data_IF_517725781225
#
_entry.id   IF_517725781225
#
_cell.length_a   1.000
_cell.length_b   1.000
_cell.length_c   1.000
_cell.angle_alpha   90.00
_cell.angle_beta   90.00
_cell.angle_gamma   90.00
#
_symmetry.space_group_name_H-M   'P 1'
#
loop_
_entity.id
_entity.type
_entity.pdbx_description
1 polymer ?
#
# COMPACT_ATOMS: atom_id res chain seq x y z
N UNK A 1 29.54 -64.54 2.33
CA UNK A 1 29.14 -64.84 1.08
C UNK A 1 28.63 -63.88 0.69
N UNK A 2 28.95 -62.70 -0.35
CA UNK A 2 27.77 -62.11 -1.28
C UNK A 2 27.06 -60.96 -0.49
N UNK A 3 27.33 -59.52 0.10
CA UNK A 3 27.76 -58.28 -1.51
C UNK A 3 26.19 -57.48 -1.13
N UNK A 4 26.50 -56.12 -1.75
CA UNK A 4 25.83 -55.11 -2.21
C UNK A 4 24.41 -54.36 -1.44
N UNK A 5 24.72 -52.91 -1.25
CA UNK A 5 24.68 -52.11 -1.88
C UNK A 5 23.20 -51.94 -2.42
N UNK A 6 22.54 -50.72 -1.90
CA UNK A 6 22.50 -48.94 -2.57
C UNK A 6 21.62 -48.77 -2.13
N UNK A 7 21.82 -47.29 -1.70
CA UNK A 7 21.83 -45.93 -1.68
C UNK A 7 20.42 -45.19 -1.37
N UNK A 8 20.83 -44.38 0.09
CA UNK A 8 20.03 -42.84 0.46
C UNK A 8 19.34 -42.47 -1.03
N UNK A 9 17.92 -41.98 -1.00
CA UNK A 9 17.05 -41.25 -1.44
C UNK A 9 16.82 -40.08 -0.42
N UNK A 10 17.29 -39.78 -0.42
CA UNK A 10 17.47 -38.04 0.95
C UNK A 10 16.77 -37.14 -0.10
N UNK A 11 15.58 -37.09 -0.23
CA UNK A 11 15.14 -36.09 -0.61
C UNK A 11 15.07 -34.64 -0.17
N UNK A 12 15.75 -34.11 -0.27
CA UNK A 12 15.63 -33.04 0.10
C UNK A 12 14.36 -32.01 -0.96
N UNK A 13 13.30 -32.20 -0.59
CA UNK A 13 12.62 -31.41 -0.49
C UNK A 13 12.98 -29.37 -0.65
N UNK A 14 13.88 -29.28 -1.46
CA UNK A 14 13.70 -27.74 -1.82
C UNK A 14 12.71 -27.02 -1.86
N UNK A 15 12.31 -26.84 -0.55
CA UNK A 15 10.74 -25.75 -0.29
C UNK A 15 11.38 -24.69 -0.73
N UNK A 16 11.37 -24.05 -2.18
CA UNK A 16 11.51 -22.82 -2.35
C UNK A 16 10.30 -22.03 -1.37
N UNK A 17 10.83 -21.22 -0.35
CA UNK A 17 10.42 -19.75 0.34
C UNK A 17 9.87 -18.76 -0.89
N UNK A 18 8.80 -18.46 -0.83
CA UNK A 18 8.43 -17.45 -2.30
C UNK A 18 8.56 -16.39 -1.24
N UNK A 19 9.34 -15.31 -2.08
CA UNK A 19 9.61 -14.05 -1.25
C UNK A 19 8.64 -13.50 -1.11
N UNK A 20 8.95 -13.16 0.49
CA UNK A 20 7.63 -12.62 0.63
C UNK A 20 7.78 -11.60 0.72
N UNK A 21 7.05 -11.10 -0.19
CA UNK A 21 6.25 -9.32 -0.55
C UNK A 21 6.12 -9.28 0.70
N UNK A 22 6.36 -7.33 0.79
CA UNK A 22 6.06 -7.16 1.64
C UNK A 22 4.54 -6.40 2.32
N UNK A 23 3.48 -7.67 2.37
CA UNK A 23 2.72 -7.72 2.49
C UNK A 23 1.86 -6.87 3.83
N UNK A 24 1.31 -5.92 3.97
CA UNK A 24 0.95 -5.12 4.60
C UNK A 24 -0.85 -5.18 4.81
N UNK A 25 -1.24 -5.52 5.99
CA UNK A 25 -2.20 -6.24 6.23
C UNK A 25 -3.77 -5.51 5.60
N UNK A 26 -4.13 -6.16 4.40
CA UNK A 26 -4.86 -5.60 3.72
C UNK A 26 -4.93 -5.32 2.49
N UNK A 27 -3.40 -5.14 2.09
CA UNK A 27 -2.85 -4.82 0.57
C UNK A 27 -1.27 -5.37 0.31
N UNK A 28 -1.41 -5.91 -0.61
CA UNK A 28 0.01 -6.78 -1.16
C UNK A 28 0.79 -5.18 -2.29
N UNK A 29 1.95 -5.08 -1.88
CA UNK A 29 2.30 -3.53 -2.65
C UNK A 29 3.05 -4.49 -3.94
N UNK A 30 2.90 -4.27 -5.11
CA UNK A 30 3.47 -4.71 -6.26
C UNK A 30 4.51 -3.88 -6.69
N UNK A 31 5.92 -4.47 -6.88
CA UNK A 31 7.21 -3.58 -7.34
C UNK A 31 7.82 -2.44 -6.39
N UNK A 32 7.81 -2.57 -4.93
CA UNK A 32 7.84 -1.90 -3.98
C UNK A 32 9.65 -1.12 -4.27
N UNK A 33 9.68 -0.13 -5.31
CA UNK A 33 10.21 0.78 -5.44
C UNK A 33 10.44 2.37 -4.84
N UNK A 34 9.20 2.56 -4.12
CA UNK A 34 9.40 3.42 -3.36
C UNK A 34 10.24 3.28 -1.78
N UNK A 35 10.58 2.34 -1.29
CA UNK A 35 11.40 1.74 0.00
C UNK A 35 12.56 2.06 -0.63
N UNK A 36 13.03 1.68 -1.27
CA UNK A 36 14.29 2.27 -2.18
C UNK A 36 14.56 3.24 -2.42
N UNK A 37 13.77 4.68 -2.82
CA UNK A 37 13.87 5.41 -3.04
C UNK A 37 13.96 6.35 -1.98
N UNK A 38 13.04 5.81 -0.86
CA UNK A 38 12.96 6.84 1.02
C UNK A 38 14.08 6.43 1.48
N UNK A 39 14.70 5.10 1.51
CA UNK A 39 16.13 4.61 2.37
C UNK A 39 17.18 5.32 1.89
N UNK A 40 17.36 5.80 0.56
CA UNK A 40 18.64 6.63 0.32
C UNK A 40 18.23 8.22 0.06
N UNK A 41 18.99 8.21 1.43
CA UNK A 41 19.35 10.01 1.95
C UNK A 41 19.93 10.98 0.82
N UNK A 42 20.57 10.38 -0.15
CA UNK A 42 21.12 11.07 -1.30
C UNK A 42 20.04 11.90 -2.39
N UNK A 43 18.29 11.39 -2.20
CA UNK A 43 17.77 11.94 -3.52
C UNK A 43 16.87 13.02 -2.53
N UNK A 44 16.76 13.86 -3.43
CA UNK A 44 16.15 15.33 -2.87
C UNK A 44 14.34 15.13 -3.30
N UNK A 45 14.55 14.42 -4.01
CA UNK A 45 12.90 14.33 -5.02
C UNK A 45 12.27 13.09 -4.75
N UNK A 46 11.44 12.51 -4.17
CA UNK A 46 10.90 11.31 -4.15
C UNK A 46 9.58 11.01 -4.91
N UNK A 47 10.48 10.35 -6.06
CA UNK A 47 9.63 9.77 -7.18
C UNK A 47 9.74 8.58 -7.25
N UNK A 48 8.83 7.44 -7.08
CA UNK A 48 8.40 6.27 -7.25
C UNK A 48 7.15 6.29 -8.10
N UNK A 49 6.79 4.83 -8.41
CA UNK A 49 6.28 4.13 -9.06
C UNK A 49 6.06 2.94 -7.67
N UNK A 50 4.28 2.63 -7.24
CA UNK A 50 3.89 1.90 -6.46
C UNK A 50 2.43 1.21 -7.18
N UNK A 51 2.85 0.14 -7.06
CA UNK A 51 1.53 -0.83 -7.08
C UNK A 51 0.83 -1.42 -5.82
N UNK A 52 -0.91 -1.66 -6.05
CA UNK A 52 -1.03 -2.10 -4.81
C UNK A 52 -2.27 -3.14 -5.07
N UNK A 53 -2.77 -4.39 -4.49
CA UNK A 53 -3.76 -5.14 -4.65
C UNK A 53 -4.50 -4.95 -3.35
N UNK A 54 -5.58 -5.00 -3.37
CA UNK A 54 -6.32 -5.56 -1.91
C UNK A 54 -6.16 -6.94 -1.63
N UNK A 55 -6.13 -7.61 -0.33
CA UNK A 55 -6.03 -9.29 0.17
C UNK A 55 -6.88 -9.40 0.40
N UNK A 56 -7.28 -10.59 0.71
CA UNK A 56 -8.67 -11.66 0.38
C UNK A 56 -9.61 -10.97 1.30
N UNK A 57 -8.99 -10.42 2.43
CA UNK A 57 -9.80 -10.58 3.76
C UNK A 57 -10.61 -8.99 3.14
N UNK A 58 -9.76 -7.99 2.31
CA UNK A 58 -9.95 -6.71 2.54
C UNK A 58 -11.29 -6.57 1.23
N UNK A 59 -10.87 -7.53 0.15
CA UNK A 59 -11.71 -7.63 -1.33
C UNK A 59 -13.31 -7.98 -0.61
N UNK A 60 -13.13 -9.50 0.31
CA UNK A 60 -14.49 -9.29 0.70
C UNK A 60 -15.49 -8.12 1.70
N UNK A 61 -14.40 -7.35 2.29
CA UNK A 61 -15.10 -5.67 2.90
C UNK A 61 -15.39 -5.08 1.48
N UNK A 62 -15.01 -5.26 0.44
CA UNK A 62 -15.21 -4.22 -0.62
C UNK A 62 -16.67 -4.55 -1.34
N UNK A 63 -16.31 -6.09 -1.61
CA UNK A 63 -17.71 -6.95 -2.06
C UNK A 63 -18.82 -6.76 -0.98
N UNK A 64 -18.47 -7.07 0.19
CA UNK A 64 -19.57 -6.52 0.94
C UNK A 64 -20.13 -4.98 1.09
N UNK A 65 -19.18 -4.39 1.30
CA UNK A 65 -19.90 -2.23 1.35
C UNK A 65 -20.09 -1.71 -0.03
N UNK A 66 -19.83 -2.99 -1.37
CA UNK A 66 -20.51 -2.62 -2.69
C UNK A 66 -21.89 -3.37 -2.79
N UNK A 67 -22.52 -4.37 -2.57
CA UNK A 67 -23.65 -5.34 -2.53
C UNK A 67 -23.18 -6.09 -3.37
N UNK A 68 -21.91 -6.31 -3.62
CA UNK A 68 -21.17 -7.49 -4.42
C UNK A 68 -21.36 -6.88 -6.37
N UNK A 69 -21.38 -5.80 -5.88
CA UNK A 69 -20.96 -4.70 -7.44
C UNK A 69 -19.20 -4.78 -7.86
N UNK A 70 -18.41 -4.90 -6.72
CA UNK A 70 -16.90 -4.72 -7.15
C UNK A 70 -16.60 -5.81 -5.89
N UNK A 71 -15.69 -6.74 -6.86
CA UNK A 71 -15.26 -7.70 -5.88
C UNK A 71 -13.29 -7.85 -5.97
N UNK A 72 -12.90 -6.95 -7.07
CA UNK A 72 -11.52 -6.54 -7.09
C UNK A 72 -10.64 -5.09 -7.07
N UNK A 73 -9.73 -4.91 -6.45
CA UNK A 73 -9.23 -3.38 -6.88
C UNK A 73 -7.76 -3.66 -6.94
N UNK A 74 -7.32 -3.43 -8.13
CA UNK A 74 -6.22 -3.02 -8.25
C UNK A 74 -5.18 -1.62 -8.60
N UNK A 75 -4.56 -1.29 -7.83
CA UNK A 75 -3.87 0.10 -8.20
C UNK A 75 -2.95 0.60 -8.55
N UNK A 76 -2.28 0.98 -8.93
CA UNK A 76 -1.26 1.66 -9.17
C UNK A 76 -0.90 3.48 -8.96
N UNK A 77 0.21 4.01 -8.44
CA UNK A 77 0.23 5.38 -8.65
C UNK A 77 1.71 5.75 -8.58
N UNK A 78 2.29 6.75 -8.70
CA UNK A 78 3.49 7.49 -9.31
C UNK A 78 3.39 8.57 -7.79
N UNK A 79 3.84 8.23 -7.08
CA UNK A 79 4.40 8.86 -5.77
C UNK A 79 5.58 9.97 -5.62
N UNK A 80 5.42 11.30 -5.85
CA UNK A 80 6.42 12.17 -6.08
C UNK A 80 6.05 13.46 -4.50
N UNK A 81 7.08 13.30 -3.89
CA UNK A 81 6.96 14.62 -2.93
C UNK A 81 8.59 15.03 -2.35
N UNK A 82 8.84 16.30 -2.26
CA UNK A 82 10.29 16.78 -1.75
C UNK A 82 10.71 15.91 -0.47
N UNK A 83 11.69 15.74 -0.52
CA UNK A 83 12.01 15.12 0.62
C UNK A 83 12.03 16.05 1.78
N UNK A 84 12.91 17.05 1.67
CA UNK A 84 12.57 18.43 2.62
C UNK A 84 11.57 19.11 2.84
N UNK A 85 10.26 18.82 2.08
CA UNK A 85 8.89 19.37 2.62
C UNK A 85 8.33 18.15 3.51
N UNK A 86 9.10 16.48 3.12
CA UNK A 86 8.41 15.75 4.22
C UNK A 86 9.40 15.99 5.59
N UNK A 87 10.16 15.73 5.47
CA UNK A 87 11.27 16.08 6.29
C UNK A 87 10.54 16.91 7.58
N UNK A 88 10.29 18.61 7.28
CA UNK A 88 9.78 19.81 7.76
C UNK A 88 9.11 19.27 8.35
N UNK A 89 7.99 18.55 7.84
CA UNK A 89 6.31 18.38 8.24
C UNK A 89 6.64 17.30 9.77
N UNK A 90 7.76 16.18 9.46
CA UNK A 90 7.78 15.46 10.38
C UNK A 90 8.41 15.79 11.53
N UNK A 91 9.71 16.37 11.36
CA UNK A 91 10.34 17.46 12.13
C UNK A 91 9.23 18.52 13.29
N UNK A 92 8.06 19.15 12.76
CA UNK A 92 6.99 20.04 12.78
C UNK A 92 6.41 18.85 13.91
N UNK A 93 6.32 17.93 13.87
CA UNK A 93 5.39 17.01 14.86
C UNK A 93 4.32 17.35 15.14
N UNK A 94 3.51 17.41 13.79
CA UNK A 94 2.04 17.55 13.78
C UNK A 94 1.47 16.61 12.51
N UNK A 95 0.53 17.26 12.00
CA UNK A 95 0.12 16.35 11.16
C UNK A 95 0.81 16.29 9.68
N UNK A 96 1.39 14.71 9.24
CA UNK A 96 2.35 14.86 7.72
C UNK A 96 0.87 14.89 6.40
N UNK A 97 1.40 15.90 6.30
CA UNK A 97 0.01 15.84 4.55
C UNK A 97 0.99 15.75 3.37
N UNK A 98 0.33 14.82 2.65
CA UNK A 98 1.24 14.73 0.82
C UNK A 98 0.60 15.31 0.07
N UNK A 99 0.83 15.91 -0.78
CA UNK A 99 0.09 16.82 -1.69
C UNK A 99 -0.38 15.57 -2.93
N UNK A 100 -1.90 15.73 -2.95
CA UNK A 100 -2.28 14.80 -3.99
C UNK A 100 -1.55 14.30 -4.99
N UNK A 101 -1.71 12.94 -5.62
CA UNK A 101 -1.63 11.79 -5.96
C UNK A 101 -2.18 11.48 -6.80
N UNK A 102 -2.07 11.17 -8.33
CA UNK A 102 -2.97 10.40 -9.31
C UNK A 102 -2.90 9.39 -8.81
N UNK A 103 -4.23 8.35 -8.84
CA UNK A 103 -3.99 6.86 -8.80
C UNK A 103 -4.55 6.47 -9.78
N UNK A 104 -4.15 5.45 -10.29
CA UNK A 104 -4.97 5.05 -11.39
C UNK A 104 -5.18 3.16 -11.09
N UNK A 105 -6.71 3.03 -10.84
CA UNK A 105 -6.90 1.61 -10.99
C UNK A 105 -7.81 0.45 -11.63
N UNK A 106 -7.81 -0.61 -11.97
CA UNK A 106 -8.44 -1.60 -12.18
C UNK A 106 -9.33 -2.39 -11.25
N UNK A 107 -10.59 -1.73 -11.15
CA UNK A 107 -11.52 -2.25 -10.26
C UNK A 107 -12.58 -3.38 -11.24
N UNK A 108 -12.69 -4.83 -10.87
CA UNK A 108 -13.40 -5.96 -11.14
C UNK A 108 -15.03 -5.68 -10.48
N UNK A 109 -15.78 -5.85 -11.92
CA UNK A 109 -17.37 -5.50 -11.36
C UNK A 109 -17.99 -6.49 -12.55
N UNK A 110 -19.12 -7.56 -11.63
CA UNK A 110 -19.67 -8.16 -13.00
C UNK A 110 -18.83 -9.48 -13.62
N UNK A 111 -17.12 -9.43 -13.10
CA UNK A 111 -16.07 -10.38 -14.19
C UNK A 111 -15.91 -9.07 -14.90
N UNK A 112 -15.89 -7.72 -15.18
CA UNK A 112 -15.15 -7.10 -16.47
C UNK A 112 -14.24 -5.68 -15.34
N UNK A 113 -13.02 -6.33 -16.29
CA UNK A 113 -12.43 -4.97 -15.29
C UNK A 113 -12.63 -3.35 -15.86
N UNK A 114 -12.81 -2.57 -15.19
CA UNK A 114 -13.31 -0.92 -15.10
C UNK A 114 -12.15 -0.52 -14.80
N UNK A 115 -11.77 0.46 -15.63
CA UNK A 115 -10.44 1.99 -15.47
C UNK A 115 -11.28 2.80 -14.26
N UNK A 116 -10.70 2.85 -13.50
CA UNK A 116 -11.04 4.11 -12.21
C UNK A 116 -9.80 5.32 -11.92
N UNK A 117 -10.21 5.75 -11.93
CA UNK A 117 -8.86 7.04 -11.48
C UNK A 117 -9.55 7.90 -9.94
N UNK A 118 -7.87 7.89 -9.39
CA UNK A 118 -8.63 8.99 -8.13
C UNK A 118 -7.50 10.00 -7.52
N UNK A 119 -8.33 11.22 -6.83
CA UNK A 119 -7.30 11.32 -6.25
C UNK A 119 -6.63 10.78 -4.82
N UNK A 120 -5.29 10.98 -4.62
CA UNK A 120 -5.00 10.25 -3.12
C UNK A 120 -4.17 11.13 -2.84
N UNK A 121 -4.37 11.59 -0.97
CA UNK A 121 -3.82 12.90 -0.33
C UNK A 121 -3.87 12.31 1.26
N UNK A 122 -2.83 11.36 1.40
CA UNK A 122 -2.44 10.85 2.36
C UNK A 122 -2.64 12.25 3.78
N UNK A 123 -2.92 11.73 4.77
CA UNK A 123 -2.32 12.29 6.18
C UNK A 123 -2.28 11.63 7.26
N UNK A 124 -0.97 11.54 8.16
CA UNK A 124 -0.38 10.62 8.82
C UNK A 124 -0.29 11.66 9.99
N UNK A 125 -1.20 11.11 11.17
CA UNK A 125 -0.37 12.33 12.73
C UNK A 125 0.33 11.85 13.56
N UNK A 126 1.51 12.35 13.84
CA UNK A 126 2.35 11.84 14.22
C UNK A 126 2.02 12.63 16.23
N UNK A 127 2.17 11.77 17.11
CA UNK A 127 2.45 11.70 18.50
C UNK A 127 3.70 13.25 19.30
N UNK A 128 3.65 13.42 20.17
CA UNK A 128 4.86 14.20 20.05
C UNK A 128 6.23 13.61 20.63
N UNK A 129 6.11 12.39 20.67
CA UNK A 129 7.23 11.39 20.51
C UNK A 129 7.91 11.33 18.91
N UNK A 130 6.94 11.81 17.70
CA UNK A 130 6.93 11.69 16.71
C UNK A 130 7.06 10.20 16.31
N UNK A 131 5.73 9.29 16.77
CA UNK A 131 5.34 8.35 16.31
C UNK A 131 3.99 8.39 15.36
N UNK A 132 3.89 7.78 14.03
CA UNK A 132 2.43 8.02 13.59
C UNK A 132 2.02 6.97 14.66
N UNK A 133 0.01 7.73 14.59
CA UNK A 133 -0.62 6.75 15.70
C UNK A 133 -2.46 7.35 14.63
N UNK A 134 -2.35 7.58 14.03
CA UNK A 134 -3.38 7.63 13.03
C UNK A 134 -3.04 7.73 11.05
N UNK A 135 -3.70 7.55 10.13
CA UNK A 135 -3.34 8.24 9.13
C UNK A 135 -4.87 7.73 8.12
N UNK A 136 -5.04 8.46 7.03
CA UNK A 136 -5.91 8.90 6.03
C UNK A 136 -5.89 8.65 4.78
N UNK A 137 -5.92 7.74 3.79
CA UNK A 137 -5.59 8.21 2.53
C UNK A 137 -6.02 9.59 1.81
N UNK A 138 -7.11 9.89 2.38
CA UNK A 138 -8.24 11.06 1.86
C UNK A 138 -8.06 10.97 0.06
N UNK A 139 -9.16 9.88 0.15
CA UNK A 139 -9.38 9.62 -1.71
C UNK A 139 -10.48 10.80 -2.06
N UNK A 140 -10.10 11.15 -3.40
CA UNK A 140 -11.06 12.32 -3.80
C UNK A 140 -11.53 11.88 -5.36
N UNK A 141 -12.11 12.94 -5.54
CA UNK A 141 -12.68 12.30 -7.45
C UNK A 141 -12.57 11.47 -8.10
N UNK A 142 -13.39 10.79 -7.77
CA UNK A 142 -13.06 8.92 -7.97
C UNK A 142 -14.00 9.00 -9.17
N UNK A 143 -13.38 8.66 -10.47
CA UNK A 143 -14.22 8.47 -11.78
C UNK A 143 -13.89 7.21 -12.24
N UNK A 144 -14.31 7.18 -13.59
CA UNK A 144 -14.69 5.65 -14.26
C UNK A 144 -16.05 4.89 -14.02
N UNK A 145 -16.51 4.85 -13.15
CA UNK A 145 -18.22 4.24 -12.45
C UNK A 145 -19.25 5.35 -12.21
N UNK A 146 -20.41 5.05 -12.01
CA UNK A 146 -21.19 5.96 -11.40
C UNK A 146 -21.38 6.08 -10.12
N UNK A 147 -21.65 7.57 -9.68
CA UNK A 147 -21.81 8.45 -8.61
C UNK A 147 -22.14 7.34 -7.35
N UNK A 148 -22.83 6.79 -7.21
CA UNK A 148 -23.55 5.97 -6.32
C UNK A 148 -22.51 4.91 -5.68
N UNK A 149 -21.67 4.08 -6.88
CA UNK A 149 -20.79 3.04 -6.72
C UNK A 149 -19.46 3.92 -6.39
N UNK A 150 -19.25 5.21 -6.96
CA UNK A 150 -17.91 6.07 -6.90
C UNK A 150 -17.98 6.68 -5.13
N UNK A 151 -19.08 6.76 -4.51
CA UNK A 151 -19.04 7.40 -3.61
C UNK A 151 -19.02 6.37 -2.26
N UNK A 152 -19.50 4.77 -2.76
CA UNK A 152 -19.31 3.66 -1.95
C UNK A 152 -17.86 2.95 -1.83
N UNK A 153 -17.27 2.91 -2.76
CA UNK A 153 -16.01 2.84 -3.08
C UNK A 153 -14.98 3.81 -2.62
N UNK A 154 -15.26 5.27 -2.37
CA UNK A 154 -14.36 6.35 -1.60
C UNK A 154 -14.13 5.76 -0.31
N UNK A 155 -15.73 6.11 0.10
CA UNK A 155 -16.28 5.47 1.37
C UNK A 155 -15.32 4.53 2.45
N UNK A 156 -15.55 3.59 1.13
CA UNK A 156 -14.71 2.47 1.65
C UNK A 156 -12.89 2.05 2.36
N UNK A 157 -12.47 2.91 1.44
CA UNK A 157 -11.20 2.50 1.09
C UNK A 157 -10.66 3.86 2.34
N UNK A 158 -11.62 5.30 2.46
CA UNK A 158 -11.09 6.33 3.12
C UNK A 158 -11.52 5.81 4.65
N UNK A 159 -12.33 4.88 5.36
CA UNK A 159 -12.65 4.25 6.34
C UNK A 159 -12.45 3.10 6.67
N UNK A 160 -11.65 2.23 6.07
CA UNK A 160 -11.59 1.18 6.19
C UNK A 160 -10.02 0.88 7.11
N UNK A 161 -10.19 0.27 8.38
CA UNK A 161 -9.36 -0.22 9.82
C UNK A 161 -8.40 -0.73 9.18
N UNK A 162 -8.25 -1.36 8.18
CA UNK A 162 -6.81 -2.05 7.98
C UNK A 162 -6.03 -1.54 6.93
N UNK A 163 -6.59 -0.51 5.83
CA UNK A 163 -6.00 0.17 5.17
C UNK A 163 -5.16 1.46 6.15
N UNK A 164 -5.77 1.98 6.67
CA UNK A 164 -5.52 2.92 7.95
C UNK A 164 -3.95 1.97 9.17
N UNK A 165 -4.54 0.78 9.51
CA UNK A 165 -3.66 0.55 10.47
C UNK A 165 -2.44 0.25 9.29
N UNK A 166 -2.33 0.25 8.27
CA UNK A 166 -1.36 -0.22 7.36
C UNK A 166 -0.34 0.76 7.26
N UNK A 167 -1.00 2.18 6.87
CA UNK A 167 -0.67 3.35 6.36
C UNK A 167 0.25 3.94 7.42
N UNK A 168 -0.12 3.66 9.30
CA UNK A 168 0.41 3.55 10.41
C UNK A 168 1.73 2.85 10.19
N UNK A 169 1.14 1.70 9.97
CA UNK A 169 2.64 1.07 10.32
C UNK A 169 3.41 1.23 8.73
N UNK A 170 3.28 2.26 8.05
CA UNK A 170 4.37 2.10 6.80
C UNK A 170 5.20 3.61 7.50
N UNK A 171 4.16 4.28 7.83
CA UNK A 171 4.68 5.41 8.46
C UNK A 171 6.18 5.13 9.24
N UNK A 172 5.77 4.40 10.46
CA UNK A 172 6.55 4.16 11.06
C UNK A 172 7.88 3.45 10.73
N UNK A 173 7.61 2.78 9.63
CA UNK A 173 8.44 1.89 9.20
C UNK A 173 9.58 2.88 8.33
N UNK A 174 9.39 3.89 8.23
CA UNK A 174 9.92 5.35 7.42
C UNK A 174 10.49 6.37 7.52
N UNK A 175 9.93 6.89 9.19
CA UNK A 175 9.74 7.98 9.84
C UNK A 175 11.51 7.92 10.43
N UNK A 176 11.41 6.54 10.89
CA UNK A 176 13.07 6.48 12.06
C UNK A 176 14.24 6.65 11.03
N UNK A 177 13.94 6.49 9.84
CA UNK A 177 15.09 6.50 8.95
C UNK A 177 15.41 7.62 7.64
N UNK A 178 14.54 8.71 8.27
CA UNK A 178 14.43 10.18 7.93
C UNK A 178 15.91 10.63 8.35
N UNK A 179 16.78 11.41 7.58
CA UNK A 179 17.94 12.16 7.80
C UNK A 179 17.47 13.27 9.25
N UNK A 180 18.11 12.98 10.38
CA UNK A 180 18.02 13.80 11.20
C UNK A 180 18.51 15.32 10.81
N UNK A 181 17.80 16.42 11.34
CA UNK A 181 18.65 17.46 11.10
C UNK A 181 19.63 17.98 11.88
#
# INVERSE_FOLDING_TARGET
MNRLFAILLLGCLAASVPAAGSAWAGVTLEGDACRKVFDNPKVETIACQTGFRLDAATRGQLANTSFGMVSDLTCSAVVSARRSEVIAKVAARGDVTLPPQEVRCRLISGGEPIPVTFHLAPVVRLDPAGKAVDARLGIRDLTGIPEPLATAVAEFLNNDTSLRRNLVAAANAIIPNLPKR
#
